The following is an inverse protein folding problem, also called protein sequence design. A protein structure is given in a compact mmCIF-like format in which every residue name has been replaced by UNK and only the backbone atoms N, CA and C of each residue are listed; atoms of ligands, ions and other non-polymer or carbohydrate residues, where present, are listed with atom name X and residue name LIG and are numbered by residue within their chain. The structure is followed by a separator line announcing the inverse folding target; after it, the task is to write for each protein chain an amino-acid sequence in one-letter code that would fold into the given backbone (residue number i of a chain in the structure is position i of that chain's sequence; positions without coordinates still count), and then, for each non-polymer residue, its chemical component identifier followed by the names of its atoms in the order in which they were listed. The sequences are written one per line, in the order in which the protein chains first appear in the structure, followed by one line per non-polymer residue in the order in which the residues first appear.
data_IF_030752035952
#
_entry.id   IF_030752035952
#
_cell.length_a   1.000
_cell.length_b   1.000
_cell.length_c   1.000
_cell.angle_alpha   90.00
_cell.angle_beta   90.00
_cell.angle_gamma   90.00
#
_symmetry.space_group_name_H-M   'P 1'
#
loop_
_entity.id
_entity.type
_entity.pdbx_description
1 polymer ?
#
# COMPACT_ATOMS: atom_id res chain seq x y z
N UNK A 1 -29.28 -10.68 3.50
CA UNK A 1 -28.65 -10.71 2.18
C UNK A 1 -28.32 -9.42 1.68
N UNK A 2 -27.47 -8.22 1.84
CA UNK A 2 -25.77 -8.75 2.16
C UNK A 2 -25.59 -7.84 2.46
N UNK A 3 -24.14 -8.02 3.99
CA UNK A 3 -23.53 -6.34 4.43
C UNK A 3 -22.96 -6.05 3.58
N UNK A 4 -22.38 -5.46 2.44
CA UNK A 4 -21.10 -5.19 1.88
C UNK A 4 -20.28 -4.14 2.58
N UNK A 5 -19.30 -5.28 3.53
CA UNK A 5 -18.10 -4.62 4.04
C UNK A 5 -17.44 -4.09 3.22
N UNK A 6 -17.08 -2.55 2.80
CA UNK A 6 -15.59 -2.18 1.92
C UNK A 6 -14.52 -3.55 2.60
N UNK A 7 -14.18 -3.91 1.22
CA UNK A 7 -12.31 -4.34 1.49
C UNK A 7 -11.26 -3.41 2.64
N UNK A 8 -11.10 -3.73 3.27
CA UNK A 8 -9.97 -3.12 4.02
C UNK A 8 -8.92 -2.78 2.94
N UNK A 9 -8.32 -1.31 3.67
CA UNK A 9 -7.46 -0.85 3.11
C UNK A 9 -5.89 -1.16 3.59
N UNK A 10 -5.27 -1.39 2.99
CA UNK A 10 -3.60 -1.05 4.02
C UNK A 10 -2.43 -0.36 2.94
N UNK A 11 -1.97 0.96 3.31
CA UNK A 11 -1.16 1.56 3.25
C UNK A 11 0.42 1.09 3.55
N UNK A 12 1.08 0.31 2.95
CA UNK A 12 2.28 -0.27 3.21
C UNK A 12 3.79 0.47 2.88
N UNK A 13 4.42 1.17 3.69
CA UNK A 13 5.68 1.94 3.23
C UNK A 13 6.86 0.99 3.24
N UNK A 14 7.68 1.70 2.42
CA UNK A 14 9.10 0.47 2.73
C UNK A 14 8.90 -0.67 1.68
N UNK A 15 7.49 -0.59 0.69
CA UNK A 15 6.69 -1.82 0.33
C UNK A 15 8.17 -2.29 -0.99
N UNK A 16 9.12 -1.75 -1.51
CA UNK A 16 10.17 -2.25 -2.54
C UNK A 16 11.33 -3.14 -1.61
N UNK A 17 11.16 -3.28 -0.03
CA UNK A 17 12.32 -4.08 0.66
C UNK A 17 11.42 -4.91 0.91
N UNK A 18 12.76 -5.82 1.92
CA UNK A 18 12.40 -7.37 2.25
C UNK A 18 11.07 -7.14 3.19
N UNK A 19 10.65 -6.26 4.36
CA UNK A 19 9.97 -7.15 5.25
C UNK A 19 8.91 -6.20 4.62
N UNK A 20 8.78 -4.94 4.05
CA UNK A 20 7.92 -4.46 3.67
C UNK A 20 7.29 -5.11 2.60
N UNK A 21 7.78 -5.44 1.12
CA UNK A 21 7.24 -6.55 0.60
C UNK A 21 6.60 -7.19 0.50
N UNK A 22 6.79 -8.45 1.96
CA UNK A 22 6.64 -9.25 2.92
C UNK A 22 5.39 -8.61 3.02
N UNK A 23 5.35 -7.75 3.66
CA UNK A 23 3.94 -7.29 4.01
C UNK A 23 3.12 -7.37 3.39
N UNK A 24 2.85 -5.80 2.52
CA UNK A 24 2.52 -6.09 1.42
C UNK A 24 1.50 -7.12 0.92
N UNK A 25 2.24 -8.27 0.27
CA UNK A 25 1.96 -9.75 -0.18
C UNK A 25 1.41 -10.50 0.74
N UNK A 26 1.58 -10.14 1.92
CA UNK A 26 0.62 -10.91 3.30
C UNK A 26 -0.99 -10.03 3.62
N UNK A 27 -0.91 -9.22 2.88
CA UNK A 27 -2.25 -8.44 2.50
C UNK A 27 -2.74 -8.53 1.66
N UNK A 28 -2.27 -8.64 0.74
CA UNK A 28 -3.14 -9.13 -0.61
C UNK A 28 -3.58 -10.45 -0.71
N UNK A 29 -2.81 -11.41 -0.31
CA UNK A 29 -2.77 -12.64 -0.08
C UNK A 29 -4.30 -12.78 1.09
N UNK A 30 -4.44 -11.36 1.91
CA UNK A 30 -5.42 -11.67 2.99
C UNK A 30 -7.27 -11.37 2.23
N UNK A 31 -7.17 -10.96 1.23
CA UNK A 31 -8.11 -9.76 0.56
C UNK A 31 -7.90 -8.49 0.61
N UNK A 32 -7.21 -7.78 1.01
CA UNK A 32 -7.07 -6.28 1.32
C UNK A 32 -6.67 -5.84 0.11
N UNK A 33 -7.55 -4.38 -0.05
CA UNK A 33 -6.71 -3.80 -1.19
C UNK A 33 -5.50 -2.71 -0.56
N UNK A 34 -4.24 -3.02 -1.10
CA UNK A 34 -2.85 -2.65 -1.09
C UNK A 34 -2.56 -1.41 -1.67
N UNK A 35 -1.82 -0.81 -1.24
CA UNK A 35 -1.28 0.50 -1.50
C UNK A 35 0.48 0.13 -1.31
N UNK A 36 0.97 -0.23 -2.37
CA UNK A 36 2.61 -0.32 -2.00
C UNK A 36 3.12 0.96 -2.14
N UNK A 37 4.32 1.76 -0.94
CA UNK A 37 4.80 2.63 -1.25
C UNK A 37 5.86 2.30 -0.65
N UNK A 38 7.15 3.33 -1.86
CA UNK A 38 8.56 2.96 -1.31
C UNK A 38 9.23 4.89 -2.26
N UNK A 39 10.65 4.85 -2.34
CA UNK A 39 10.94 5.64 -3.21
C UNK A 39 11.15 4.84 -4.60
N UNK A 40 10.64 3.70 -5.18
CA UNK A 40 10.66 3.44 -6.25
C UNK A 40 9.55 2.13 -6.30
N UNK A 41 8.96 2.13 -7.68
CA UNK A 41 8.13 0.82 -7.57
C UNK A 41 8.44 -0.38 -7.21
N UNK A 42 7.38 -0.80 -5.92
CA UNK A 42 7.91 -2.05 -5.58
C UNK A 42 7.43 -3.15 -6.26
N UNK A 43 6.44 -3.15 -7.50
CA UNK A 43 6.29 -4.37 -8.11
C UNK A 43 5.65 -5.44 -7.68
N UNK A 44 4.64 -5.29 -6.23
CA UNK A 44 3.73 -6.08 -5.50
C UNK A 44 2.92 -6.60 -6.11
N UNK A 45 2.67 -7.62 -7.08
CA UNK A 45 1.37 -7.99 -7.62
C UNK A 45 -0.29 -8.16 -6.82
N UNK A 46 -0.69 -7.42 -7.24
CA UNK A 46 -2.45 -7.23 -6.24
C UNK A 46 -1.73 -6.11 -5.82
N UNK A 47 -0.86 -4.95 -5.86
CA UNK A 47 -1.10 -4.10 -4.89
C UNK A 47 -1.43 -2.79 -6.00
N UNK A 48 -0.98 -1.47 -5.60
CA UNK A 48 -0.93 -0.22 -6.22
C UNK A 48 0.17 0.18 -6.15
N UNK A 49 0.88 0.36 -7.08
CA UNK A 49 2.34 1.25 -6.52
C UNK A 49 2.15 2.73 -6.33
N UNK A 50 2.47 3.15 -5.12
CA UNK A 50 3.14 4.51 -4.87
C UNK A 50 4.57 5.10 -4.59
N UNK A 51 4.74 5.85 -5.49
CA UNK A 51 6.19 6.63 -5.30
C UNK A 51 6.28 7.50 -4.58
N UNK A 52 6.68 7.66 -3.18
CA UNK A 52 6.87 9.24 -2.31
C UNK A 52 8.04 8.55 -1.46
N UNK A 53 8.34 10.44 -1.14
CA UNK A 53 9.65 10.42 0.20
C UNK A 53 8.65 10.86 1.50
N UNK A 54 8.59 9.59 2.14
CA UNK A 54 7.94 9.91 3.58
C UNK A 54 9.09 10.68 4.80
N UNK A 55 10.12 11.37 3.73
CA UNK A 55 10.43 12.82 4.66
C UNK A 55 10.23 13.42 4.70
N UNK A 56 9.08 14.09 3.02
CA UNK A 56 8.82 15.07 3.20
C UNK A 56 7.31 15.24 3.49
N UNK A 57 6.72 15.85 4.47
CA UNK A 57 5.38 16.10 5.17
C UNK A 57 4.29 15.60 3.64
N UNK A 58 4.64 16.28 3.12
CA UNK A 58 4.09 17.08 1.67
C UNK A 58 3.17 15.30 0.89
N UNK A 59 4.33 14.85 0.85
CA UNK A 59 4.62 12.76 0.00
C UNK A 59 3.71 12.39 1.48
N UNK A 60 3.96 12.13 2.69
CA UNK A 60 3.01 11.63 3.17
C UNK A 60 1.56 12.01 2.93
N UNK A 61 1.28 12.57 3.10
CA UNK A 61 -0.37 13.36 2.81
C UNK A 61 -1.07 13.08 1.03
N UNK A 62 -0.24 13.29 0.39
CA UNK A 62 -0.72 12.65 -0.83
C UNK A 62 -0.57 11.11 -1.10
N UNK A 63 0.49 10.49 -0.44
CA UNK A 63 0.26 9.35 -0.34
C UNK A 63 -1.15 8.41 0.19
N UNK A 64 -1.28 8.78 1.49
CA UNK A 64 -2.64 8.47 2.19
C UNK A 64 -3.59 8.85 1.23
N UNK A 65 -3.76 10.54 0.77
CA UNK A 65 -5.04 10.55 -0.68
C UNK A 65 -4.98 9.79 -1.74
N UNK A 66 -3.57 9.28 -1.84
CA UNK A 66 -3.93 8.48 -3.18
C UNK A 66 -4.29 6.60 -3.01
N UNK A 67 -4.80 6.86 -2.03
CA UNK A 67 -4.65 4.83 -1.47
C UNK A 67 -6.10 4.96 -1.27
N UNK A 68 -7.14 5.80 -1.31
CA UNK A 68 -8.34 5.82 -1.28
C UNK A 68 -9.25 6.61 -2.75
#
# INVERSE_FOLDING_TARGET
MSSESSPKVALVTGAAGGIGGATARRFVAGGWSVAALDLRPAGVEGAVDITADLARVDDCRRAVAETL
#
